data_IF_863586606395
#
_entry.id   IF_863586606395
#
_cell.length_a   1.000
_cell.length_b   1.000
_cell.length_c   1.000
_cell.angle_alpha   90.00
_cell.angle_beta   90.00
_cell.angle_gamma   90.00
#
_symmetry.space_group_name_H-M   'P 1'
#
loop_
_entity.id
_entity.type
_entity.pdbx_description
1 polymer ?
#
# COMPACT_ATOMS: atom_id res chain seq x y z
N UNK A 1 -8.78 16.94 -30.65
CA UNK A 1 -9.10 15.84 -29.44
C UNK A 1 -10.49 15.24 -29.84
N UNK A 2 -10.69 14.39 -30.67
CA UNK A 2 -12.27 14.20 -31.01
C UNK A 2 -12.77 13.64 -29.79
N UNK A 3 -14.37 14.05 -29.95
CA UNK A 3 -15.60 13.46 -29.23
C UNK A 3 -15.17 12.26 -28.04
N UNK A 4 -15.02 11.38 -29.21
CA UNK A 4 -14.43 10.13 -28.55
C UNK A 4 -13.04 9.44 -27.74
N UNK A 5 -12.36 10.35 -28.07
CA UNK A 5 -11.41 10.32 -27.65
C UNK A 5 -11.17 10.83 -25.86
N UNK A 6 -12.10 12.01 -26.04
CA UNK A 6 -12.42 12.23 -24.43
C UNK A 6 -12.95 11.58 -23.49
N UNK A 7 -14.04 10.74 -24.21
CA UNK A 7 -14.83 9.43 -23.68
C UNK A 7 -14.39 8.25 -22.93
N UNK A 8 -13.08 7.78 -24.23
CA UNK A 8 -12.15 6.33 -24.14
C UNK A 8 -11.42 6.85 -21.99
N UNK A 9 -10.90 8.22 -22.37
CA UNK A 9 -9.82 8.12 -21.39
C UNK A 9 -10.51 8.37 -20.14
N UNK A 10 -11.96 9.00 -19.90
CA UNK A 10 -13.00 9.27 -18.65
C UNK A 10 -13.30 7.49 -18.65
N UNK A 11 -13.42 6.64 -19.48
CA UNK A 11 -13.78 5.47 -18.91
C UNK A 11 -12.61 4.46 -18.37
N UNK A 12 -11.61 4.59 -19.08
CA UNK A 12 -10.43 4.20 -18.61
C UNK A 12 -10.16 4.22 -17.13
N UNK A 13 -9.69 5.91 -16.67
CA UNK A 13 -9.69 6.42 -15.70
C UNK A 13 -10.51 5.72 -14.57
N UNK A 14 -12.24 5.94 -14.93
CA UNK A 14 -12.81 5.38 -13.86
C UNK A 14 -12.33 3.58 -13.90
N UNK A 15 -12.17 2.58 -14.65
CA UNK A 15 -12.23 1.84 -14.69
C UNK A 15 -10.83 1.63 -13.58
N UNK A 16 -9.68 2.20 -13.69
CA UNK A 16 -8.29 2.45 -13.31
C UNK A 16 -8.54 2.59 -11.66
N UNK A 17 -9.59 3.52 -11.42
CA UNK A 17 -10.04 4.06 -10.31
C UNK A 17 -10.62 2.74 -9.33
N UNK A 18 -11.83 2.24 -10.29
CA UNK A 18 -12.53 0.70 -9.37
C UNK A 18 -11.27 -0.39 -9.11
N UNK A 19 -10.40 -0.39 -9.96
CA UNK A 19 -9.33 -1.13 -9.54
C UNK A 19 -8.23 -1.22 -8.45
N UNK A 20 -7.97 0.65 -7.91
CA UNK A 20 -7.19 1.08 -6.50
C UNK A 20 -8.71 0.57 -5.26
N UNK A 21 -9.61 0.97 -5.93
CA UNK A 21 -10.49 1.21 -4.83
C UNK A 21 -10.92 -0.41 -4.35
N UNK A 22 -10.53 -1.41 -5.41
CA UNK A 22 -11.28 -3.05 -4.83
C UNK A 22 -9.71 -3.51 -4.37
N UNK A 23 -8.49 -2.83 -4.55
CA UNK A 23 -7.32 -3.12 -3.54
C UNK A 23 -7.83 -2.81 -1.91
N UNK A 24 -8.08 -1.24 -2.06
CA UNK A 24 -8.15 -0.51 -0.61
C UNK A 24 -9.70 -1.50 0.10
N UNK A 25 -10.23 -1.76 -0.69
CA UNK A 25 -11.39 -3.04 -0.37
C UNK A 25 -10.62 -4.30 0.73
N UNK A 26 -10.01 -4.97 -0.62
CA UNK A 26 -9.94 -6.31 -0.23
C UNK A 26 -8.34 -5.84 1.21
N UNK A 27 -7.57 -4.57 1.10
CA UNK A 27 -6.83 -4.45 2.25
C UNK A 27 -7.52 -4.22 3.43
N UNK A 28 -8.69 -3.50 3.79
CA UNK A 28 -9.10 -3.39 4.65
C UNK A 28 -10.16 -5.12 5.02
N UNK A 29 -10.42 -5.53 4.28
CA UNK A 29 -11.08 -6.68 4.53
C UNK A 29 -9.95 -7.35 5.23
N UNK A 30 -8.91 -7.93 4.71
CA UNK A 30 -7.81 -8.34 5.15
C UNK A 30 -7.27 -7.91 7.01
N UNK A 31 -7.47 -6.43 6.93
CA UNK A 31 -6.56 -6.32 7.86
C UNK A 31 -7.75 -6.87 8.93
N UNK A 32 -9.12 -5.95 8.90
CA UNK A 32 -10.21 -6.52 9.61
C UNK A 32 -10.00 -7.99 10.15
N UNK A 33 -9.98 -9.11 9.33
CA UNK A 33 -9.59 -10.81 9.79
C UNK A 33 -8.86 -10.47 10.51
N UNK A 34 -7.49 -9.66 10.30
CA UNK A 34 -6.32 -10.17 11.42
C UNK A 34 -6.57 -9.34 12.98
N UNK A 35 -7.89 -8.22 13.13
CA UNK A 35 -7.71 -7.82 14.23
C UNK A 35 -8.96 -9.14 14.95
N UNK A 36 -10.09 -9.48 14.35
CA UNK A 36 -10.81 -10.31 14.51
C UNK A 36 -9.72 -11.94 15.36
N UNK A 37 -8.45 -12.18 14.39
CA UNK A 37 -7.47 -13.06 14.68
C UNK A 37 -6.82 -12.63 16.00
N UNK A 38 -6.63 -11.28 16.45
CA UNK A 38 -5.57 -10.90 17.15
C UNK A 38 -6.79 -10.84 18.64
N UNK A 39 -8.13 -10.84 18.36
CA UNK A 39 -8.71 -10.63 19.33
C UNK A 39 -9.34 -12.07 20.04
N UNK A 40 -9.94 -12.94 18.55
CA UNK A 40 -9.04 -14.61 19.69
C UNK A 40 -8.45 -14.42 20.37
N UNK A 41 -6.68 -14.47 19.72
CA UNK A 41 -5.47 -14.87 20.68
C UNK A 41 -5.34 -13.90 21.85
N UNK A 42 -6.09 -13.16 22.44
CA UNK A 42 -6.32 -12.65 23.50
C UNK A 42 -7.49 -12.62 24.63
N UNK A 43 -7.94 -13.95 24.11
CA UNK A 43 -9.35 -14.52 24.77
C UNK A 43 -8.48 -15.77 25.31
N UNK A 44 -8.80 -15.60 26.97
CA UNK A 44 -7.99 -16.79 27.80
C UNK A 44 -8.64 -18.01 27.13
N UNK A 45 -9.73 -18.27 26.83
CA UNK A 45 -10.76 -19.41 26.59
C UNK A 45 -10.64 -20.21 25.17
N UNK A 46 -10.11 -19.58 24.46
CA UNK A 46 -9.84 -19.96 23.14
C UNK A 46 -8.42 -19.74 22.57
N UNK A 47 -7.95 -20.36 23.27
CA UNK A 47 -6.52 -20.77 22.56
C UNK A 47 -6.45 -21.97 22.12
N UNK A 48 -6.52 -22.03 20.63
CA UNK A 48 -6.84 -23.86 20.33
C UNK A 48 -5.28 -24.39 20.92
N UNK A 49 -3.94 -23.92 21.00
CA UNK A 49 -3.32 -24.15 21.48
C UNK A 49 -2.11 -24.41 19.95
N UNK A 50 -2.69 -23.84 19.17
CA UNK A 50 -1.75 -24.29 17.80
C UNK A 50 -1.66 -22.40 17.07
N UNK A 51 -1.55 -21.80 18.12
CA UNK A 51 -1.06 -19.95 17.70
C UNK A 51 -0.08 -19.45 18.59
N UNK A 52 1.02 -19.53 18.60
CA UNK A 52 1.56 -19.14 19.19
C UNK A 52 1.84 -17.64 19.09
N UNK A 53 2.65 -16.98 20.38
CA UNK A 53 3.02 -16.19 20.52
C UNK A 53 3.45 -14.85 19.06
N UNK A 54 4.25 -15.89 18.43
CA UNK A 54 4.59 -15.49 17.02
C UNK A 54 3.78 -14.95 16.06
N UNK A 55 2.38 -15.86 16.20
CA UNK A 55 1.77 -15.29 15.30
C UNK A 55 0.80 -14.28 15.43
N UNK A 56 0.95 -13.75 16.93
CA UNK A 56 0.22 -12.64 17.52
C UNK A 56 1.02 -11.58 16.86
N UNK A 57 1.91 -11.41 16.97
CA UNK A 57 3.22 -10.29 16.48
C UNK A 57 2.73 -10.55 15.04
N UNK A 58 2.74 -11.43 14.51
CA UNK A 58 2.77 -11.33 12.73
C UNK A 58 1.43 -10.82 12.72
N UNK A 59 0.25 -11.16 13.00
CA UNK A 59 -1.15 -10.62 12.91
C UNK A 59 -1.31 -9.04 13.35
N UNK A 60 -0.45 -8.31 14.28
CA UNK A 60 -0.78 -7.42 14.45
C UNK A 60 0.33 -6.34 13.29
N UNK A 61 1.31 -6.96 12.92
CA UNK A 61 1.93 -6.07 11.88
C UNK A 61 0.89 -6.27 10.66
N UNK A 62 0.53 -7.23 10.45
CA UNK A 62 -0.38 -7.74 9.34
C UNK A 62 -1.69 -6.39 9.18
N UNK A 63 -2.37 -6.72 10.37
CA UNK A 63 -3.30 -5.16 10.59
C UNK A 63 -3.17 -4.21 10.29
N UNK A 64 -1.82 -4.00 11.32
CA UNK A 64 -1.21 -2.24 11.08
C UNK A 64 -1.16 -1.83 9.35
N UNK A 65 -0.38 -2.25 9.10
CA UNK A 65 -0.11 -1.97 7.71
C UNK A 65 -0.97 -2.41 6.53
N UNK A 66 -2.00 -3.14 6.82
CA UNK A 66 -3.33 -2.96 5.55
C UNK A 66 -4.27 -1.90 5.90
N UNK A 67 -4.49 -1.52 7.44
CA UNK A 67 -5.01 -0.84 7.85
C UNK A 67 -4.95 0.84 7.63
N UNK A 68 -3.41 1.26 7.72
CA UNK A 68 -3.05 2.02 7.71
C UNK A 68 -2.21 2.40 6.50
N UNK A 69 -1.28 1.80 5.97
CA UNK A 69 -0.52 1.76 4.55
C UNK A 69 -1.05 1.26 3.15
N UNK A 70 -1.40 0.18 3.09
CA UNK A 70 -2.00 -0.57 1.89
C UNK A 70 -3.40 0.10 1.68
N UNK A 71 -4.61 0.22 2.49
CA UNK A 71 -5.89 1.11 2.82
C UNK A 71 -5.40 2.58 1.96
N UNK A 72 -4.89 3.34 3.05
CA UNK A 72 -5.13 4.81 3.00
C UNK A 72 -4.43 4.83 1.35
N UNK A 73 -2.96 4.28 1.10
CA UNK A 73 -2.19 4.51 -0.10
C UNK A 73 -3.52 4.28 -1.36
N UNK A 74 -3.97 2.88 -1.38
CA UNK A 74 -5.08 2.44 -2.03
C UNK A 74 -6.02 3.22 -2.33
N UNK A 75 -6.45 3.99 -1.71
CA UNK A 75 -7.45 5.26 -2.10
C UNK A 75 -6.69 5.98 -2.39
N UNK A 76 -5.43 6.65 -1.73
CA UNK A 76 -5.15 7.70 -2.46
C UNK A 76 -4.86 7.81 -4.17
N UNK A 77 -4.74 6.33 -4.45
CA UNK A 77 -4.64 5.64 -5.73
C UNK A 77 -5.70 5.83 -6.75
N UNK A 78 -7.28 6.04 -5.73
CA UNK A 78 -8.50 6.14 -6.22
C UNK A 78 -8.46 7.76 -6.68
N UNK A 79 -7.72 9.01 -5.70
CA UNK A 79 -8.19 10.13 -6.22
C UNK A 79 -7.53 10.26 -7.42
N UNK A 80 -5.81 9.95 -7.13
CA UNK A 80 -5.02 10.19 -8.47
C UNK A 80 -5.17 9.29 -9.82
N UNK A 81 -6.23 8.64 -9.69
CA UNK A 81 -6.75 8.09 -10.61
C UNK A 81 -8.39 8.89 -11.27
N UNK A 82 -8.74 9.66 -10.90
CA UNK A 82 -9.75 10.17 -11.19
C UNK A 82 -9.32 11.72 -11.17
N UNK A 83 -7.85 12.17 -10.53
CA UNK A 83 -7.48 13.32 -10.85
C UNK A 83 -6.35 13.17 -12.55
N UNK A 84 -6.15 12.06 -12.87
CA UNK A 84 -5.35 11.20 -13.52
C UNK A 84 -4.98 12.33 -15.15
N UNK A 85 -4.30 12.93 -15.39
CA UNK A 85 -4.25 14.14 -16.49
C UNK A 85 -2.83 13.56 -17.46
N UNK A 86 -2.39 12.26 -17.49
CA UNK A 86 -1.09 11.48 -17.74
C UNK A 86 -2.26 10.96 -19.95
N UNK A 87 -1.28 11.46 -20.72
CA UNK A 87 -1.80 10.19 -21.80
C UNK A 87 -1.66 8.64 -21.43
N UNK A 88 -0.60 8.15 -20.75
CA UNK A 88 -0.02 7.28 -19.86
C UNK A 88 -0.78 6.60 -19.30
N UNK A 89 -2.10 5.93 -19.55
CA UNK A 89 -3.11 5.20 -18.87
C UNK A 89 -2.13 4.03 -18.03
N UNK A 90 -1.91 3.31 -19.50
CA UNK A 90 -1.08 2.06 -18.75
C UNK A 90 -0.52 2.38 -18.22
N UNK A 91 0.63 3.00 -17.82
CA UNK A 91 1.64 2.77 -16.98
C UNK A 91 0.46 2.97 -15.66
N UNK A 92 -0.90 3.62 -15.29
CA UNK A 92 -1.57 3.82 -14.31
C UNK A 92 -2.06 2.09 -14.03
N UNK A 93 -2.27 1.05 -14.87
CA UNK A 93 -2.57 -0.33 -14.66
C UNK A 93 -1.38 -1.11 -14.48
N UNK A 94 0.04 -0.86 -14.93
CA UNK A 94 1.17 -1.27 -14.70
C UNK A 94 1.59 -1.33 -13.04
N UNK A 95 1.40 0.38 -12.49
CA UNK A 95 1.50 0.50 -11.20
C UNK A 95 0.49 -0.48 -10.05
N UNK A 96 -0.66 -0.28 -10.40
CA UNK A 96 -1.71 -0.82 -10.13
C UNK A 96 -1.30 -2.50 -9.51
N UNK A 97 -1.18 -3.11 -11.00
CA UNK A 97 -0.39 -4.41 -11.16
C UNK A 97 0.83 -4.69 -10.17
N UNK A 98 1.52 -3.95 -10.25
CA UNK A 98 2.89 -3.69 -9.37
C UNK A 98 2.61 -3.51 -7.70
N UNK A 99 1.49 -2.54 -7.32
CA UNK A 99 0.90 -2.33 -5.75
C UNK A 99 -0.09 -3.85 -5.31
N UNK A 100 -0.72 -4.71 -6.84
CA UNK A 100 -0.62 -6.13 -5.61
C UNK A 100 0.17 -6.94 -5.59
N UNK A 101 1.06 -7.28 -6.71
CA UNK A 101 2.61 -7.89 -6.31
C UNK A 101 2.74 -7.68 -5.21
N UNK A 102 3.13 -6.45 -4.51
CA UNK A 102 3.70 -6.18 -3.32
C UNK A 102 2.90 -6.58 -2.45
N UNK A 103 1.32 -6.37 -2.33
CA UNK A 103 0.37 -6.76 -1.26
C UNK A 103 0.80 -8.15 -1.28
N UNK A 104 0.44 -8.80 -2.21
CA UNK A 104 0.71 -10.55 -2.60
C UNK A 104 1.99 -11.03 -1.91
N UNK A 105 2.77 -10.83 -1.77
CA UNK A 105 4.30 -11.03 -1.24
C UNK A 105 4.29 -10.83 0.61
N UNK A 106 3.50 -9.58 0.41
CA UNK A 106 3.38 -9.34 1.91
C UNK A 106 1.91 -10.07 2.80
N UNK A 107 1.38 -10.48 2.03
CA UNK A 107 0.15 -11.52 2.51
C UNK A 107 0.84 -13.40 2.57
N UNK A 108 1.78 -13.59 1.63
CA UNK A 108 2.22 -14.88 1.73
C UNK A 108 3.30 -15.10 2.72
N UNK A 109 4.40 -13.41 3.26
CA UNK A 109 5.04 -13.39 3.99
C UNK A 109 4.49 -13.78 5.46
N UNK A 110 3.40 -13.41 5.66
CA UNK A 110 2.42 -13.71 7.11
C UNK A 110 2.28 -15.15 7.67
N UNK A 111 2.44 -15.90 6.42
CA UNK A 111 2.06 -17.40 6.84
C UNK A 111 3.59 -18.11 6.58
N UNK A 112 4.43 -17.45 6.69
CA UNK A 112 6.02 -18.03 6.89
C UNK A 112 6.56 -18.37 7.78
N UNK A 113 7.16 -19.64 7.73
CA UNK A 113 7.47 -20.12 9.03
C UNK A 113 8.37 -19.59 10.40
N UNK A 114 9.22 -18.43 9.96
CA UNK A 114 10.59 -17.94 10.70
C UNK A 114 10.37 -16.30 10.91
N UNK A 115 9.34 -15.34 10.38
CA UNK A 115 8.99 -14.43 10.71
C UNK A 115 9.33 -13.74 12.40
N UNK A 116 10.89 -13.13 12.69
CA UNK A 116 10.65 -12.07 14.07
C UNK A 116 10.04 -11.30 13.48
N UNK A 117 8.71 -10.65 13.99
CA UNK A 117 8.30 -9.40 14.22
C UNK A 117 8.42 -8.34 15.28
N UNK A 118 9.64 -7.62 14.09
CA UNK A 118 10.02 -6.30 14.51
C UNK A 118 8.72 -4.92 14.85
N UNK A 119 8.39 -5.19 16.06
CA UNK A 119 7.12 -4.19 16.27
C UNK A 119 7.93 -2.58 16.55
N UNK A 120 8.46 -1.88 15.41
CA UNK A 120 9.04 -0.21 15.48
C UNK A 120 8.08 0.27 15.97
N UNK A 121 8.35 1.68 16.17
CA UNK A 121 7.74 2.64 16.59
C UNK A 121 7.03 3.94 15.11
N UNK A 122 7.82 3.78 14.09
CA UNK A 122 7.35 3.79 12.62
C UNK A 122 6.50 3.25 11.85
N UNK A 123 6.94 1.77 11.63
CA UNK A 123 6.24 1.34 10.81
C UNK A 123 6.37 -0.28 11.17
N UNK A 124 5.74 -1.36 11.83
CA UNK A 124 6.04 -2.73 12.27
C UNK A 124 6.53 -3.35 10.69
N UNK A 125 6.96 -4.08 10.89
CA UNK A 125 7.82 -4.83 9.65
C UNK A 125 7.80 -6.31 9.95
N UNK A 126 7.81 -7.47 8.89
CA UNK A 126 8.56 -9.02 9.28
C UNK A 126 9.75 -8.88 8.88
N UNK A 127 10.95 -9.42 9.28
CA UNK A 127 11.99 -8.82 9.12
C UNK A 127 12.47 -10.53 8.41
N UNK A 128 11.78 -10.55 6.87
CA UNK A 128 11.61 -11.03 5.94
C UNK A 128 11.98 -10.86 4.73
N UNK A 129 12.90 -11.43 3.84
CA UNK A 129 13.56 -10.57 2.40
C UNK A 129 11.67 -10.42 1.76
N UNK A 130 11.03 -11.57 1.94
CA UNK A 130 9.57 -11.29 0.86
C UNK A 130 8.70 -10.46 1.30
N UNK A 131 8.74 -9.87 2.60
CA UNK A 131 7.76 -8.87 3.03
C UNK A 131 8.32 -7.36 2.97
N UNK A 132 9.42 -7.69 2.76
CA UNK A 132 10.62 -6.70 2.67
C UNK A 132 10.25 -5.79 1.15
N UNK A 133 10.47 -6.87 0.36
CA UNK A 133 10.01 -6.84 -0.81
C UNK A 133 8.63 -6.08 -2.01
N UNK A 134 8.19 -7.00 -1.06
CA UNK A 134 6.24 -6.64 -0.92
C UNK A 134 6.34 -5.16 -0.61
N UNK A 135 6.51 -4.71 0.20
CA UNK A 135 6.14 -3.23 0.82
C UNK A 135 7.41 -2.36 0.18
N UNK A 136 8.51 -3.03 -0.16
CA UNK A 136 9.23 -2.01 -0.97
C UNK A 136 8.67 -1.94 -2.47
N UNK A 137 7.82 -2.90 -2.96
CA UNK A 137 7.24 -3.24 -4.53
C UNK A 137 6.14 -2.17 -4.00
N UNK A 138 5.22 -2.20 -3.42
CA UNK A 138 3.96 -1.32 -3.25
C UNK A 138 4.23 0.31 -3.08
N UNK A 139 5.11 0.47 -2.06
CA UNK A 139 5.80 1.69 -1.84
C UNK A 139 6.58 2.62 -3.48
N UNK A 140 7.02 1.71 -4.25
CA UNK A 140 7.65 2.04 -5.63
C UNK A 140 6.23 2.42 -6.58
N UNK A 141 5.13 1.44 -6.34
CA UNK A 141 4.42 1.27 -7.24
C UNK A 141 3.96 2.89 -6.82
N UNK A 142 3.60 2.82 -5.76
CA UNK A 142 2.49 4.38 -5.40
C UNK A 142 3.11 5.54 -5.26
N UNK A 143 4.76 5.47 -5.88
CA UNK A 143 5.96 6.68 -5.99
C UNK A 143 5.28 7.19 -7.83
N UNK A 144 5.51 5.65 -8.54
CA UNK A 144 6.06 5.50 -9.89
C UNK A 144 4.51 6.17 -10.06
N UNK A 145 3.38 6.01 -9.70
CA UNK A 145 1.60 6.15 -9.94
C UNK A 145 1.49 7.58 -9.90
N UNK A 146 1.64 8.19 -9.00
CA UNK A 146 2.05 9.82 -8.21
C UNK A 146 2.32 10.39 -9.58
N UNK A 147 3.45 10.07 -9.92
CA UNK A 147 4.87 10.40 -10.90
C UNK A 147 3.79 10.83 -12.32
N UNK A 148 3.10 9.19 -12.91
CA UNK A 148 2.63 9.41 -13.81
C UNK A 148 1.21 9.81 -13.88
N UNK A 149 0.51 10.01 -12.43
CA UNK A 149 -0.58 11.07 -12.73
C UNK A 149 -0.47 12.05 -12.90
N UNK A 150 0.24 12.94 -12.66
CA UNK A 150 0.93 14.09 -12.67
C UNK A 150 0.81 14.58 -13.88
N UNK A 151 0.29 15.07 -14.14
CA UNK A 151 0.36 15.91 -16.00
C UNK A 151 0.19 17.57 -16.34
N UNK A 152 0.56 18.07 -17.04
CA UNK A 152 0.42 19.63 -17.39
C UNK A 152 -0.97 20.10 -17.36
N UNK A 153 -1.12 21.18 -16.95
CA UNK A 153 -2.62 21.66 -17.01
C UNK A 153 -3.13 22.93 -15.38
N UNK A 154 -4.55 23.33 -15.98
CA UNK A 154 -4.71 24.12 -14.80
C UNK A 154 -5.04 22.95 -13.25
N UNK A 155 -5.11 23.82 -12.26
CA UNK A 155 -5.12 22.56 -10.99
C UNK A 155 -6.26 23.25 -10.81
N UNK A 156 -7.09 22.00 -10.73
CA UNK A 156 -8.16 22.42 -9.95
C UNK A 156 -8.35 22.45 -8.43
N UNK A 157 -9.47 22.43 -7.49
CA UNK A 157 -9.43 22.08 -5.84
C UNK A 157 -8.96 20.52 -5.90
N UNK A 158 -9.92 20.21 -6.49
CA UNK A 158 -9.18 18.55 -5.84
C UNK A 158 -7.90 18.16 -6.43
N UNK A 159 -7.26 18.55 -8.01
CA UNK A 159 -6.15 18.59 -8.34
C UNK A 159 -4.96 18.66 -7.67
N UNK A 160 -5.40 20.26 -6.84
CA UNK A 160 -4.47 20.60 -5.99
C UNK A 160 -4.64 19.97 -4.47
N UNK A 161 -5.51 19.11 -4.09
CA UNK A 161 -5.65 18.63 -2.97
C UNK A 161 -4.81 17.13 -3.59
N UNK A 162 -5.05 16.45 -4.41
CA UNK A 162 -4.42 15.24 -4.98
C UNK A 162 -3.03 15.44 -4.97
N UNK A 163 -2.23 16.48 -5.39
CA UNK A 163 -0.89 16.96 -5.52
C UNK A 163 -0.34 17.38 -4.07
N UNK A 164 -0.57 17.75 -3.06
CA UNK A 164 -0.33 17.85 -1.78
C UNK A 164 -0.46 16.27 -0.67
N UNK A 165 -1.29 15.71 -1.40
CA UNK A 165 -1.04 14.24 -0.57
C UNK A 165 0.26 13.67 -1.51
N UNK A 166 0.17 13.86 -3.08
CA UNK A 166 1.22 12.87 -3.73
C UNK A 166 2.52 13.79 -2.68
N UNK A 167 3.19 14.49 -2.75
CA UNK A 167 4.35 15.18 -2.12
C UNK A 167 3.97 15.16 -0.76
N UNK A 168 2.52 14.24 0.46
CA UNK A 168 3.34 14.05 1.04
C UNK A 168 3.87 12.41 1.50
N UNK A 169 3.69 11.67 0.20
CA UNK A 169 3.55 9.90 0.30
C UNK A 169 5.28 10.51 -0.22
N UNK A 170 5.64 11.30 -1.34
CA UNK A 170 6.82 11.32 -1.69
C UNK A 170 7.95 11.89 -0.68
N UNK A 171 6.92 12.90 0.67
CA UNK A 171 8.65 13.13 1.88
C UNK A 171 8.24 11.68 2.51
N UNK A 172 7.41 11.05 2.76
CA UNK A 172 7.16 9.59 3.61
C UNK A 172 8.30 8.53 2.86
N UNK A 173 8.48 8.81 1.87
CA UNK A 173 9.31 7.52 1.06
C UNK A 173 10.89 8.25 1.05
N UNK A 174 10.95 9.28 1.26
CA UNK A 174 12.19 10.03 0.97
C UNK A 174 12.68 9.78 2.42
N UNK A 175 11.42 9.81 3.70
CA UNK A 175 12.19 9.70 5.01
C UNK A 175 12.59 7.98 5.07
N UNK A 176 11.78 7.21 4.51
CA UNK A 176 11.85 5.61 4.80
C UNK A 176 13.09 5.34 4.67
N UNK A 177 13.54 5.64 3.08
CA UNK A 177 14.63 5.59 2.23
C UNK A 177 16.04 5.61 2.92
N UNK A 178 15.63 7.44 3.39
CA UNK A 178 17.14 7.39 4.88
C UNK A 178 17.25 6.69 5.55
N UNK A 179 15.78 6.60 6.56
CA UNK A 179 16.33 5.65 7.66
C UNK A 179 16.86 4.74 7.21
N UNK A 180 16.21 3.70 6.40
CA UNK A 180 16.70 2.46 5.84
C UNK A 180 18.69 2.44 5.71
N UNK A 181 18.96 3.50 5.02
CA UNK A 181 20.42 3.97 4.97
C UNK A 181 20.91 4.05 5.99
N UNK A 182 20.52 5.00 6.98
CA UNK A 182 21.50 5.27 7.95
C UNK A 182 21.44 3.98 8.56
N UNK A 183 20.49 3.09 8.78
CA UNK A 183 20.81 2.03 9.61
C UNK A 183 21.74 0.77 9.19
N UNK A 184 22.05 1.31 7.99
CA UNK A 184 22.87 0.53 7.31
C UNK A 184 24.60 1.19 7.77
N UNK A 185 24.71 2.06 7.77
CA UNK A 185 25.64 2.81 8.17
C UNK A 185 26.07 3.08 9.91
N UNK A 186 25.00 2.36 10.33
CA UNK A 186 25.12 2.11 12.27
C UNK A 186 26.20 0.91 12.37
N UNK A 187 26.36 0.35 11.23
CA UNK A 187 26.86 -1.49 11.87
C UNK A 187 28.46 -1.83 11.97
N UNK A 188 29.21 -0.28 12.30
CA UNK A 188 30.93 -0.51 12.78
C UNK A 188 30.61 -0.50 14.58
#
# INVERSE_FOLDING_TARGET
MSRNEFLFDHNACSRLASGWLLLAFLAMGISTLFAFLLVMLRTPFINPGWIDARFFARALVMHVDFAVIIWFLSFAGVLWSLTFRSRWIQGGWLALLLAFAGVSMMLVAAFGSQPEAMLSNYIPVLQTPLFLLGLGSFGVSMTVFFLISVGPGKVSLSGFGSRCAGIAVLTAMLVLFWNGFSSALDTD
#
